data_IF_710569267096
#
_entry.id   IF_710569267096
#
_cell.length_a   1.000
_cell.length_b   1.000
_cell.length_c   1.000
_cell.angle_alpha   90.00
_cell.angle_beta   90.00
_cell.angle_gamma   90.00
#
_symmetry.space_group_name_H-M   'P 1'
#
loop_
_entity.id
_entity.type
_entity.pdbx_description
1 polymer ?
#
# COMPACT_ATOMS: atom_id res chain seq x y z
N UNK A 1 26.88 14.17 -5.56
CA UNK A 1 26.25 14.78 -6.35
C UNK A 1 26.72 16.80 -6.72
N UNK A 2 27.71 17.02 -6.04
CA UNK A 2 27.85 18.58 -6.00
C UNK A 2 27.02 19.48 -5.52
N UNK A 3 25.89 19.16 -5.98
CA UNK A 3 24.69 20.19 -5.68
C UNK A 3 24.21 19.93 -3.90
N UNK A 4 23.78 21.19 -3.67
CA UNK A 4 23.75 21.91 -2.27
C UNK A 4 22.87 22.58 -2.88
N UNK A 5 21.57 23.02 -1.47
CA UNK A 5 20.00 23.66 -1.65
C UNK A 5 19.06 23.02 -3.03
N UNK A 6 18.06 23.68 -2.89
CA UNK A 6 16.94 23.35 -4.11
C UNK A 6 17.37 24.65 -5.34
N UNK A 7 17.53 24.84 -6.63
CA UNK A 7 18.03 25.33 -7.16
C UNK A 7 17.41 24.93 -8.59
N UNK A 8 16.27 25.54 -9.16
CA UNK A 8 15.87 25.27 -10.55
C UNK A 8 16.51 24.55 -11.74
N UNK A 9 18.02 25.69 -11.61
CA UNK A 9 18.78 25.44 -12.71
C UNK A 9 19.73 24.14 -12.62
N UNK A 10 19.06 23.32 -11.39
CA UNK A 10 19.84 21.89 -11.15
C UNK A 10 18.64 20.71 -11.16
N UNK A 11 17.16 21.18 -11.78
CA UNK A 11 16.34 20.26 -12.29
C UNK A 11 16.08 19.73 -13.78
N UNK A 12 15.65 18.59 -14.34
CA UNK A 12 15.94 17.47 -13.02
C UNK A 12 17.34 16.95 -12.74
N UNK A 13 17.63 16.66 -11.71
CA UNK A 13 18.87 15.60 -11.14
C UNK A 13 18.46 14.05 -11.42
N UNK A 14 19.54 14.07 -12.25
CA UNK A 14 19.38 12.88 -13.04
C UNK A 14 20.67 12.11 -12.72
N UNK A 15 21.37 11.14 -11.89
CA UNK A 15 22.10 10.94 -11.35
C UNK A 15 22.96 9.86 -12.44
N UNK A 16 23.96 9.72 -12.87
CA UNK A 16 24.71 8.58 -13.61
C UNK A 16 26.12 8.74 -13.68
N UNK A 17 26.71 7.27 -12.82
CA UNK A 17 26.25 6.44 -11.88
C UNK A 17 25.47 6.97 -10.66
N UNK A 18 23.97 6.06 -10.49
CA UNK A 18 23.71 6.19 -9.24
C UNK A 18 24.66 5.32 -8.43
N UNK A 19 25.60 6.85 -7.12
CA UNK A 19 26.13 6.11 -6.15
C UNK A 19 25.26 6.06 -4.60
N UNK A 20 25.66 4.79 -4.52
CA UNK A 20 25.60 4.09 -3.14
C UNK A 20 26.13 4.92 -1.78
N UNK A 21 25.67 5.49 -0.82
CA UNK A 21 26.26 5.98 0.60
C UNK A 21 25.73 5.27 1.75
N UNK A 22 26.24 4.97 2.61
CA UNK A 22 26.17 4.58 4.25
C UNK A 22 24.60 5.60 4.23
N UNK A 23 23.77 4.23 4.98
CA UNK A 23 22.86 5.60 5.69
C UNK A 23 23.14 6.65 6.42
N UNK A 24 22.58 7.45 6.61
CA UNK A 24 22.94 9.44 6.97
C UNK A 24 22.28 9.54 8.00
N UNK A 25 22.51 9.78 9.25
CA UNK A 25 21.60 10.79 10.04
C UNK A 25 21.69 11.86 10.43
N UNK A 26 20.75 12.27 10.69
CA UNK A 26 20.99 13.90 10.62
C UNK A 26 21.29 13.97 12.22
N UNK A 27 22.25 15.35 12.26
CA UNK A 27 22.86 15.49 13.37
C UNK A 27 22.64 17.68 13.20
N UNK A 28 22.98 18.36 14.39
CA UNK A 28 23.71 20.02 14.49
C UNK A 28 23.89 20.31 13.46
N UNK A 29 25.24 19.40 12.90
CA UNK A 29 26.33 20.19 11.80
C UNK A 29 25.41 19.35 10.79
N UNK A 30 24.54 18.77 10.43
CA UNK A 30 24.01 18.40 9.01
C UNK A 30 23.95 16.89 9.07
N UNK A 31 24.51 15.89 7.88
CA UNK A 31 24.16 14.86 8.09
C UNK A 31 25.73 14.11 8.02
N UNK A 32 25.29 12.78 8.59
CA UNK A 32 26.81 11.95 8.41
C UNK A 32 26.33 10.55 8.14
N UNK A 33 27.45 10.05 7.67
CA UNK A 33 27.14 8.26 7.70
C UNK A 33 26.46 7.99 9.49
N UNK A 34 25.80 7.02 9.72
CA UNK A 34 25.69 6.15 10.53
C UNK A 34 26.69 4.84 10.94
N UNK A 35 26.82 5.65 11.98
CA UNK A 35 28.19 4.85 12.79
C UNK A 35 27.97 3.53 12.99
N UNK A 36 27.07 3.17 13.53
CA UNK A 36 26.56 1.47 14.14
C UNK A 36 26.06 0.45 12.38
N UNK A 37 26.14 1.63 11.36
CA UNK A 37 25.82 0.83 10.20
C UNK A 37 27.04 1.00 9.78
N UNK A 38 28.18 1.82 9.33
CA UNK A 38 29.93 1.89 9.14
C UNK A 38 30.55 0.55 9.63
N UNK A 39 30.07 0.37 11.19
CA UNK A 39 30.91 -0.80 11.85
C UNK A 39 30.36 -2.15 11.42
N UNK A 40 29.17 -2.23 10.80
CA UNK A 40 28.22 -3.54 10.56
C UNK A 40 28.86 -3.75 9.16
N UNK A 41 29.17 -2.59 8.33
CA UNK A 41 29.24 -2.62 6.54
C UNK A 41 30.85 -3.56 6.63
N UNK A 42 31.69 -2.72 8.09
CA UNK A 42 33.03 -3.21 7.95
C UNK A 42 33.42 -4.58 7.90
N UNK A 43 32.89 -4.92 9.50
CA UNK A 43 32.31 -6.64 9.54
C UNK A 43 31.70 -7.27 8.23
N UNK A 44 31.10 -7.28 7.47
CA UNK A 44 30.37 -8.18 6.49
C UNK A 44 31.84 -7.82 5.50
N UNK A 45 32.08 -6.40 5.08
CA UNK A 45 33.54 -6.78 4.05
C UNK A 45 34.69 -7.50 4.61
N UNK A 46 35.02 -7.68 6.10
CA UNK A 46 35.85 -8.44 6.01
C UNK A 46 35.57 -9.85 6.14
N UNK A 47 34.17 -10.16 6.52
CA UNK A 47 33.75 -11.59 6.30
C UNK A 47 33.51 -12.15 4.78
N UNK A 48 33.49 -11.23 3.90
CA UNK A 48 33.59 -11.32 2.51
C UNK A 48 34.66 -12.01 1.90
N UNK A 49 35.77 -10.89 2.49
CA UNK A 49 37.29 -11.18 2.42
C UNK A 49 37.44 -12.41 2.35
N UNK A 50 37.47 -12.82 3.71
CA UNK A 50 37.46 -13.94 4.80
C UNK A 50 36.72 -15.08 3.79
N UNK A 51 35.91 -15.05 2.65
CA UNK A 51 35.00 -16.08 2.59
C UNK A 51 35.35 -16.70 1.30
N UNK A 52 34.99 -17.73 0.72
CA UNK A 52 35.44 -18.68 -0.14
C UNK A 52 34.21 -18.55 -1.36
N UNK A 53 32.89 -18.45 -0.37
CA UNK A 53 31.69 -18.20 -0.89
C UNK A 53 30.58 -17.59 0.32
N UNK A 54 29.20 -16.72 -0.60
CA UNK A 54 28.59 -16.36 0.13
C UNK A 54 27.50 -17.17 0.87
N UNK A 55 26.40 -17.37 1.73
CA UNK A 55 25.08 -17.83 1.47
C UNK A 55 24.21 -16.47 1.74
N UNK A 56 23.04 -15.94 1.03
CA UNK A 56 22.37 -15.21 0.80
C UNK A 56 21.04 -15.02 1.77
N UNK A 57 20.85 -15.11 3.12
CA UNK A 57 19.84 -15.57 4.32
C UNK A 57 18.78 -13.85 4.45
N UNK A 58 18.51 -13.22 3.81
CA UNK A 58 17.67 -12.09 3.39
C UNK A 58 16.27 -12.72 3.06
N UNK A 59 15.80 -11.56 3.31
CA UNK A 59 13.88 -11.84 3.15
C UNK A 59 13.63 -12.37 1.80
N UNK A 60 13.00 -13.60 1.69
CA UNK A 60 12.50 -13.93 0.03
C UNK A 60 11.56 -13.13 -0.53
N UNK A 61 12.13 -11.89 -0.93
CA UNK A 61 11.37 -11.04 -1.85
C UNK A 61 12.22 -9.91 -2.61
N UNK A 62 11.62 -8.96 -3.26
CA UNK A 62 12.44 -7.76 -3.64
C UNK A 62 13.43 -7.16 -2.86
N UNK A 63 12.73 -6.80 -1.70
CA UNK A 63 13.67 -5.66 -0.50
C UNK A 63 14.99 -6.47 -0.03
N UNK A 64 15.36 -7.97 0.01
CA UNK A 64 15.81 -8.25 0.77
C UNK A 64 16.65 -8.96 -0.24
N UNK A 65 16.24 -9.14 -1.46
CA UNK A 65 17.38 -9.17 -2.39
C UNK A 65 18.57 -7.67 -3.30
N UNK A 66 17.50 -6.70 -2.90
CA UNK A 66 18.02 -5.65 -3.05
C UNK A 66 18.96 -5.13 -2.18
N UNK A 67 18.80 -5.26 -0.74
CA UNK A 67 19.68 -5.33 -0.23
C UNK A 67 20.78 -5.72 0.44
N UNK A 68 21.04 -6.71 -0.01
CA UNK A 68 22.19 -8.07 -0.22
C UNK A 68 22.88 -7.16 -1.74
N UNK A 69 22.33 -7.18 -2.51
CA UNK A 69 22.88 -6.76 -3.66
C UNK A 69 23.41 -4.87 -3.49
N UNK A 70 23.02 -4.28 -2.81
CA UNK A 70 23.88 -2.90 -3.07
C UNK A 70 24.56 -2.77 -2.43
N UNK A 71 24.95 -3.39 -0.83
CA UNK A 71 25.81 -4.34 -0.17
C UNK A 71 27.01 -4.69 -0.75
N UNK A 72 26.58 -5.46 -1.94
CA UNK A 72 27.87 -6.92 -2.41
C UNK A 72 28.80 -5.63 -3.23
N UNK A 73 27.60 -4.91 -3.80
CA UNK A 73 27.89 -3.42 -4.96
C UNK A 73 28.94 -2.86 -4.25
N UNK A 74 28.34 -1.88 -3.30
CA UNK A 74 29.31 -1.23 -2.79
C UNK A 74 30.20 -1.65 -2.09
N UNK A 75 30.70 -2.67 -1.57
CA UNK A 75 31.65 -3.30 -1.07
C UNK A 75 32.68 -3.96 -2.38
N UNK A 76 32.08 -3.42 -3.70
CA UNK A 76 32.91 -4.34 -4.75
C UNK A 76 33.36 -6.08 -4.89
N UNK A 77 32.20 -6.49 -4.04
CA UNK A 77 32.44 -7.65 -3.75
C UNK A 77 32.38 -8.68 -5.14
N UNK A 78 33.15 -9.62 -5.42
CA UNK A 78 33.52 -10.72 -6.78
C UNK A 78 32.78 -12.13 -6.19
N UNK A 79 33.04 -12.27 -5.14
CA UNK A 79 32.65 -13.94 -4.61
C UNK A 79 31.55 -14.18 -4.84
N UNK A 80 31.77 -16.03 -5.47
CA UNK A 80 30.25 -16.64 -5.68
C UNK A 80 29.42 -16.13 -4.45
N UNK A 81 28.19 -16.32 -4.67
CA UNK A 81 27.18 -16.53 -3.59
C UNK A 81 25.62 -17.34 -4.37
N UNK A 82 25.26 -17.93 -3.28
CA UNK A 82 23.83 -19.03 -3.33
C UNK A 82 22.82 -17.91 -2.87
N UNK A 83 21.73 -18.00 -2.65
CA UNK A 83 20.27 -17.65 -1.92
C UNK A 83 19.97 -18.77 -1.51
N UNK A 84 19.72 -18.25 -0.01
CA UNK A 84 18.88 -19.18 0.88
C UNK A 84 17.21 -18.78 0.94
N UNK A 85 16.63 -19.88 0.35
CA UNK A 85 14.72 -18.56 -0.31
C UNK A 85 13.83 -18.98 0.79
N UNK A 86 13.65 -18.90 2.22
CA UNK A 86 12.75 -18.86 2.69
C UNK A 86 11.65 -18.43 3.30
N UNK A 87 10.44 -18.62 3.67
CA UNK A 87 9.63 -18.02 3.95
C UNK A 87 9.12 -18.41 5.89
N UNK A 88 9.42 -19.50 6.25
CA UNK A 88 9.86 -19.77 7.47
C UNK A 88 10.81 -19.62 8.33
N UNK A 89 11.04 -19.66 9.49
CA UNK A 89 11.72 -19.45 10.36
C UNK A 89 12.23 -20.81 11.13
N UNK A 90 11.16 -21.96 10.93
CA UNK A 90 11.08 -23.24 11.20
C UNK A 90 12.13 -23.83 11.19
N UNK A 91 13.02 -24.50 12.05
CA UNK A 91 14.29 -25.57 12.13
C UNK A 91 14.35 -26.39 10.83
N UNK A 92 12.88 -27.22 10.63
CA UNK A 92 12.94 -27.61 9.26
C UNK A 92 12.90 -27.01 7.89
N UNK A 93 12.63 -25.91 8.13
CA UNK A 93 12.13 -25.04 6.77
C UNK A 93 13.75 -24.80 6.87
N UNK A 94 14.72 -23.96 7.76
CA UNK A 94 15.68 -23.69 7.64
C UNK A 94 16.81 -24.59 7.24
N UNK A 95 16.91 -25.73 7.92
CA UNK A 95 17.52 -27.22 7.37
C UNK A 95 17.17 -27.42 5.61
N UNK A 96 15.93 -27.38 5.45
CA UNK A 96 15.67 -27.47 3.57
C UNK A 96 16.14 -26.83 3.27
N UNK A 97 16.04 -25.26 3.63
CA UNK A 97 16.61 -24.04 2.98
C UNK A 97 18.15 -24.78 2.73
N UNK A 98 18.70 -24.74 3.40
CA UNK A 98 20.57 -25.10 3.38
C UNK A 98 20.62 -26.41 2.50
N UNK A 99 20.01 -26.78 2.37
CA UNK A 99 20.02 -28.03 1.58
C UNK A 99 19.59 -27.85 0.25
N UNK A 100 18.61 -27.01 -0.27
CA UNK A 100 18.59 -26.55 -1.59
C UNK A 100 18.70 -24.93 -1.86
N UNK A 101 19.66 -25.06 -1.86
CA UNK A 101 20.19 -23.20 -2.09
C UNK A 101 20.13 -23.06 -3.48
N UNK A 102 19.99 -22.06 -3.42
CA UNK A 102 19.76 -21.58 -5.23
C UNK A 102 20.73 -20.33 -5.70
N UNK A 103 21.39 -20.58 -7.33
CA UNK A 103 22.08 -19.78 -7.68
C UNK A 103 21.97 -18.43 -8.10
N UNK A 104 22.63 -17.71 -6.95
CA UNK A 104 22.24 -16.22 -7.17
C UNK A 104 21.63 -15.36 -8.41
N UNK A 105 22.20 -16.25 -9.51
CA UNK A 105 21.84 -15.89 -11.02
C UNK A 105 20.32 -15.94 -11.25
N UNK A 106 19.82 -16.89 -10.66
CA UNK A 106 18.33 -16.77 -10.53
C UNK A 106 17.28 -15.66 -10.18
N UNK A 107 18.09 -15.14 -9.42
CA UNK A 107 17.56 -13.87 -8.90
C UNK A 107 17.37 -12.68 -9.37
N UNK A 108 18.73 -12.64 -10.51
CA UNK A 108 18.71 -11.50 -10.91
C UNK A 108 17.53 -10.42 -11.59
N UNK A 109 16.85 -10.64 -11.97
CA UNK A 109 15.64 -10.54 -12.44
C UNK A 109 14.61 -9.22 -11.71
N UNK A 110 14.75 -10.28 -10.04
CA UNK A 110 14.41 -9.54 -8.95
C UNK A 110 14.67 -8.40 -8.57
N UNK A 111 16.12 -8.68 -8.39
CA UNK A 111 17.54 -8.09 -8.35
C UNK A 111 17.20 -6.66 -8.79
N UNK A 112 17.03 -6.57 -10.54
CA UNK A 112 16.71 -5.43 -11.41
C UNK A 112 15.48 -5.15 -11.36
N UNK A 113 14.38 -5.33 -11.23
CA UNK A 113 13.17 -4.79 -11.13
C UNK A 113 13.38 -4.16 -9.30
N UNK A 114 13.69 -4.41 -8.58
CA UNK A 114 14.06 -3.53 -7.64
C UNK A 114 14.69 -2.59 -8.02
N UNK A 115 15.72 -2.90 -8.23
CA UNK A 115 16.53 -1.27 -8.67
C UNK A 115 16.26 -0.24 -9.19
N UNK A 116 14.99 -0.73 -10.03
CA UNK A 116 14.48 -0.28 -11.20
C UNK A 116 13.46 0.44 -10.66
N UNK A 117 12.67 0.16 -9.43
CA UNK A 117 12.33 0.40 -8.26
C UNK A 117 12.36 1.81 -7.75
N UNK A 118 13.75 1.60 -6.65
CA UNK A 118 13.98 2.53 -6.45
C UNK A 118 14.56 3.66 -7.00
N UNK A 119 15.55 3.43 -8.01
CA UNK A 119 16.08 4.53 -8.31
C UNK A 119 14.80 5.62 -9.02
N UNK A 120 13.54 4.87 -9.72
CA UNK A 120 12.42 5.78 -10.20
C UNK A 120 12.16 5.94 -8.99
N UNK A 121 11.97 5.70 -8.05
CA UNK A 121 11.26 6.36 -6.59
C UNK A 121 11.88 7.83 -5.97
N UNK A 122 13.52 7.50 -6.48
CA UNK A 122 14.83 8.33 -5.88
C UNK A 122 14.08 9.50 -6.69
N UNK A 123 14.14 8.92 -8.22
CA UNK A 123 14.58 10.61 -9.15
C UNK A 123 12.56 10.96 -9.43
N UNK A 124 11.58 10.51 -8.76
CA UNK A 124 10.84 11.19 -9.09
C UNK A 124 10.62 12.19 -7.24
N UNK A 125 10.81 11.42 -6.37
CA UNK A 125 11.07 12.09 -5.21
C UNK A 125 11.47 13.26 -4.69
N UNK A 126 13.05 13.01 -5.54
CA UNK A 126 13.78 14.44 -5.42
C UNK A 126 13.52 15.27 -6.11
N UNK A 127 13.03 15.32 -7.59
CA UNK A 127 13.00 16.45 -8.37
C UNK A 127 11.72 16.43 -8.22
N UNK A 128 10.20 16.12 -8.03
CA UNK A 128 9.52 16.62 -7.81
C UNK A 128 9.39 17.52 -6.70
N UNK A 129 9.74 16.80 -5.32
CA UNK A 129 9.64 17.45 -4.01
C UNK A 129 10.73 19.00 -4.31
N UNK A 130 11.81 18.53 -4.70
CA UNK A 130 12.60 20.23 -5.34
C UNK A 130 11.87 21.20 -6.11
N UNK A 131 11.18 20.54 -7.45
CA UNK A 131 10.32 21.35 -7.91
C UNK A 131 9.20 22.10 -7.14
N UNK A 132 8.21 21.36 -6.41
CA UNK A 132 7.67 21.75 -5.68
C UNK A 132 7.55 22.75 -4.66
N UNK A 133 8.71 22.30 -3.96
CA UNK A 133 8.94 23.44 -2.65
C UNK A 133 10.02 24.56 -2.95
N UNK A 134 10.37 24.80 -4.34
CA UNK A 134 10.59 26.27 -5.58
C UNK A 134 9.45 26.79 -5.40
N UNK A 135 9.03 26.29 -6.67
CA UNK A 135 7.86 26.85 -7.15
C UNK A 135 6.67 27.14 -6.04
N UNK A 136 6.20 26.29 -4.21
CA UNK A 136 5.72 27.60 -3.39
C UNK A 136 6.66 27.70 -2.50
N UNK A 137 7.93 28.94 -2.85
CA UNK A 137 8.73 29.59 -2.19
C UNK A 137 8.23 29.64 -0.64
N UNK A 138 8.04 28.42 0.21
CA UNK A 138 8.10 28.24 1.76
C UNK A 138 8.15 27.13 1.91
N UNK A 139 8.38 26.21 3.49
CA UNK A 139 8.68 24.55 3.37
C UNK A 139 8.94 23.90 3.12
N UNK A 140 8.29 22.67 2.73
CA UNK A 140 9.54 21.60 2.03
C UNK A 140 8.07 20.80 1.65
N UNK A 141 7.75 20.58 0.44
CA UNK A 141 6.34 19.84 0.12
C UNK A 141 6.95 18.38 -0.71
N UNK A 142 7.05 17.40 -0.12
CA UNK A 142 7.52 16.00 -0.41
C UNK A 142 6.49 15.35 -1.55
N UNK A 143 6.87 15.31 -2.64
CA UNK A 143 6.04 14.59 -4.09
C UNK A 143 7.05 13.30 -3.91
N UNK A 144 5.65 12.16 -4.14
CA UNK A 144 6.60 11.23 -4.78
C UNK A 144 5.59 10.40 -5.09
N UNK A 145 5.96 8.86 -5.75
CA UNK A 145 4.88 7.97 -6.86
C UNK A 145 3.85 7.25 -5.85
N UNK A 146 3.89 7.33 -4.09
CA UNK A 146 3.36 6.71 -3.32
C UNK A 146 2.29 7.25 -2.59
N UNK A 147 3.05 8.22 -1.82
CA UNK A 147 2.55 9.42 -0.69
C UNK A 147 1.72 10.36 -1.93
N UNK A 148 1.66 10.75 -2.66
CA UNK A 148 0.91 11.74 -3.68
C UNK A 148 -0.34 11.46 -4.14
N UNK A 149 -0.41 10.08 -4.81
CA UNK A 149 -1.66 9.76 -5.49
C UNK A 149 -2.48 9.19 -3.89
N UNK A 150 -1.92 8.59 -2.69
CA UNK A 150 -2.53 8.68 -1.91
C UNK A 150 -3.17 9.86 -1.31
N UNK A 151 -2.50 11.12 -0.98
CA UNK A 151 -3.01 12.31 -0.58
C UNK A 151 -4.09 12.68 -1.66
N UNK A 152 -3.93 12.49 -3.09
CA UNK A 152 -4.80 12.99 -3.93
C UNK A 152 -6.23 11.96 -3.78
N UNK A 153 -5.87 10.95 -3.53
CA UNK A 153 -7.47 9.95 -3.49
C UNK A 153 -8.21 10.79 -1.85
N UNK A 154 -7.51 11.14 -0.90
CA UNK A 154 -8.20 11.80 0.10
C UNK A 154 -8.72 13.24 -0.23
N UNK A 155 -7.85 13.95 -0.67
CA UNK A 155 -8.23 15.10 -1.36
C UNK A 155 -9.56 15.33 -2.72
N UNK A 156 -9.60 13.44 -3.09
CA UNK A 156 -10.80 14.17 -4.03
C UNK A 156 -11.88 13.42 -3.11
N UNK A 157 -11.85 12.49 -1.78
CA UNK A 157 -12.72 12.00 -1.35
C UNK A 157 -13.64 13.28 -0.71
N UNK A 158 -12.53 14.15 -0.19
CA UNK A 158 -13.01 15.13 0.89
C UNK A 158 -13.60 16.40 -0.51
N UNK A 159 -13.51 16.85 -1.46
CA UNK A 159 -14.40 17.78 -2.28
C UNK A 159 -15.95 16.77 -2.99
N UNK A 160 -15.33 15.68 -2.94
CA UNK A 160 -16.89 15.15 -3.48
C UNK A 160 -17.94 14.85 -2.02
N UNK A 161 -16.97 15.60 -0.68
CA UNK A 161 -18.05 15.34 0.27
C UNK A 161 -18.28 17.19 0.40
N UNK A 162 -17.44 17.91 -0.16
CA UNK A 162 -18.10 19.36 -0.26
C UNK A 162 -18.56 19.65 -1.07
N UNK A 163 -18.88 19.28 -1.85
CA UNK A 163 -19.19 19.61 -3.19
C UNK A 163 -20.60 18.90 -3.24
N UNK A 164 -21.20 17.49 -2.55
CA UNK A 164 -22.33 16.93 -1.92
C UNK A 164 -23.26 18.06 -1.59
N UNK A 165 -24.56 18.31 -2.03
CA UNK A 165 -26.03 18.65 -1.71
C UNK A 165 -26.95 18.01 -1.50
N UNK A 166 -26.68 17.54 0.31
CA UNK A 166 -27.99 16.78 0.29
C UNK A 166 -29.45 16.83 -0.26
N UNK A 167 -30.22 16.00 -1.15
CA UNK A 167 -31.55 16.68 -1.91
C UNK A 167 -32.30 15.46 -0.76
N UNK A 168 -33.44 16.23 -0.51
CA UNK A 168 -34.79 15.80 0.09
C UNK A 168 -35.19 14.71 -0.59
N UNK A 169 -35.27 13.01 -0.32
CA UNK A 169 -36.29 12.17 -0.75
C UNK A 169 -37.37 11.73 0.55
N UNK A 170 -38.03 11.09 -0.50
CA UNK A 170 -39.72 10.08 0.54
C UNK A 170 -39.49 8.90 -0.34
N UNK A 171 -39.64 8.17 0.86
CA UNK A 171 -39.94 6.51 0.25
C UNK A 171 -41.37 6.62 1.22
N UNK A 172 -42.24 5.54 1.11
CA UNK A 172 -43.44 5.38 1.70
C UNK A 172 -42.83 3.84 1.85
N UNK A 173 -43.11 3.80 3.43
CA UNK A 173 -42.95 2.60 4.43
C UNK A 173 -44.75 2.26 4.53
N UNK A 174 -44.84 1.05 4.88
CA UNK A 174 -46.26 0.42 5.74
C UNK A 174 -46.01 -1.51 6.11
N UNK A 175 -46.13 -1.41 7.03
CA UNK A 175 -46.25 -2.77 7.94
C UNK A 175 -47.45 -3.79 7.57
N UNK A 176 -47.18 -5.24 7.18
CA UNK A 176 -48.10 -6.12 7.30
C UNK A 176 -48.19 -7.16 8.76
N UNK A 177 -49.50 -7.43 9.23
CA UNK A 177 -48.97 -8.48 10.62
C UNK A 177 -49.28 -9.85 9.83
N UNK A 178 -48.29 -10.78 9.95
CA UNK A 178 -48.13 -11.71 9.33
C UNK A 178 -49.07 -12.13 10.43
N UNK A 179 -50.44 -13.26 9.78
CA UNK A 179 -50.99 -14.05 10.76
C UNK A 179 -50.93 -14.85 11.83
N UNK A 180 -49.40 -15.63 10.91
CA UNK A 180 -49.54 -17.16 11.71
C UNK A 180 -48.05 -16.76 12.98
N UNK A 181 -47.76 -16.05 12.63
CA UNK A 181 -46.49 -15.32 13.32
C UNK A 181 -46.61 -13.89 14.56
N UNK A 182 -47.51 -13.66 14.37
CA UNK A 182 -47.71 -12.20 15.02
C UNK A 182 -46.66 -11.05 14.73
N UNK A 183 -45.63 -11.05 13.46
CA UNK A 183 -44.59 -9.89 13.08
C UNK A 183 -44.99 -9.06 12.51
N UNK A 184 -44.58 -8.17 12.60
CA UNK A 184 -44.42 -6.61 11.75
C UNK A 184 -44.14 -6.87 10.50
N UNK A 185 -43.98 -7.67 9.31
CA UNK A 185 -43.83 -7.14 7.88
C UNK A 185 -43.38 -6.12 7.44
N UNK A 186 -42.19 -5.58 7.43
CA UNK A 186 -42.28 -4.20 6.77
C UNK A 186 -41.62 -4.34 5.16
N UNK A 187 -42.54 -3.28 4.61
CA UNK A 187 -42.09 -3.05 3.06
C UNK A 187 -42.08 -1.72 2.77
N UNK A 188 -41.15 -1.48 1.66
CA UNK A 188 -40.70 -0.04 1.39
C UNK A 188 -41.00 -0.11 -0.25
N UNK A 189 -41.19 1.15 -0.89
CA UNK A 189 -41.67 1.32 -1.86
C UNK A 189 -40.77 1.05 -2.57
N UNK A 190 -40.15 0.59 -3.92
CA UNK A 190 -39.26 0.71 -4.67
C UNK A 190 -39.29 2.27 -5.44
N UNK A 191 -40.12 3.31 -5.77
CA UNK A 191 -39.92 4.13 -5.93
C UNK A 191 -39.40 5.27 -4.76
N UNK A 192 -38.43 6.02 -5.24
CA UNK A 192 -38.23 7.31 -4.41
C UNK A 192 -38.82 8.51 -5.20
N UNK A 193 -39.33 9.60 -4.18
CA UNK A 193 -40.01 10.45 -4.55
C UNK A 193 -38.96 12.21 -4.34
N UNK A 194 -38.91 13.11 -5.30
CA UNK A 194 -38.45 14.28 -4.70
C UNK A 194 -39.25 15.67 -4.05
N UNK A 195 -40.57 15.08 -4.55
CA UNK A 195 -41.72 15.84 -4.41
C UNK A 195 -42.70 14.83 -2.84
N UNK A 196 -42.91 15.98 -1.17
CA UNK A 196 -43.13 15.34 -0.82
C UNK A 196 -44.54 15.44 -0.66
N UNK A 197 -45.40 15.93 -1.42
CA UNK A 197 -46.88 15.99 -1.74
C UNK A 197 -47.09 14.74 -2.45
N UNK A 198 -46.95 14.28 -3.34
CA UNK A 198 -46.96 13.14 -3.99
C UNK A 198 -46.41 11.69 -3.30
N UNK A 199 -45.76 11.85 -2.74
CA UNK A 199 -45.42 10.78 -1.14
C UNK A 199 -46.65 10.93 -0.56
N UNK A 200 -46.48 11.74 -0.27
CA UNK A 200 -47.64 11.85 0.88
C UNK A 200 -49.18 11.29 0.56
N UNK A 201 -49.61 11.48 -0.66
CA UNK A 201 -50.44 11.65 -1.62
C UNK A 201 -50.73 9.84 -1.81
N UNK A 202 -49.41 8.96 -2.17
CA UNK A 202 -49.68 7.72 -2.43
C UNK A 202 -49.72 7.24 -0.73
N UNK A 203 -49.33 7.52 -0.12
CA UNK A 203 -49.03 7.37 1.37
C UNK A 203 -50.40 6.80 1.55
N UNK A 204 -51.13 8.08 1.24
CA UNK A 204 -53.07 7.83 2.08
C UNK A 204 -53.54 7.10 1.02
N UNK A 205 -52.93 6.45 0.18
CA UNK A 205 -54.03 5.68 -0.87
C UNK A 205 -53.78 3.92 -0.42
N UNK A 206 -52.35 3.95 0.15
CA UNK A 206 -51.79 2.86 0.59
C UNK A 206 -52.56 2.42 1.55
N UNK A 207 -52.62 3.69 2.59
CA UNK A 207 -53.38 3.58 4.21
C UNK A 207 -55.02 2.90 3.95
N UNK A 208 -55.26 4.05 2.48
CA UNK A 208 -57.09 3.52 2.37
C UNK A 208 -57.16 1.99 2.09
N UNK A 209 -56.30 1.60 0.66
CA UNK A 209 -56.54 0.62 0.28
C UNK A 209 -56.21 -1.15 1.66
N UNK A 210 -55.77 -0.46 2.83
CA UNK A 210 -55.64 -1.74 3.85
C UNK A 210 -55.07 -2.57 4.12
N UNK A 211 -54.67 -3.00 2.13
CA UNK A 211 -54.17 -4.50 1.74
C UNK A 211 -53.44 -4.92 1.29
N UNK A 212 -52.27 -5.77 0.86
CA UNK A 212 -51.31 -5.85 0.20
C UNK A 212 -51.72 -7.10 -0.77
N UNK A 213 -50.95 -7.47 -1.29
CA UNK A 213 -51.47 -8.35 -2.29
C UNK A 213 -49.80 -9.01 -2.83
N UNK A 214 -48.88 -10.54 -2.27
CA UNK A 214 -47.62 -10.54 -2.86
C UNK A 214 -47.47 -11.00 -3.86
N UNK A 215 -47.27 -10.23 -4.99
CA UNK A 215 -46.70 -10.62 -6.18
C UNK A 215 -45.92 -11.33 -6.69
N UNK A 216 -44.75 -11.76 -5.53
CA UNK A 216 -43.64 -12.64 -5.74
C UNK A 216 -43.08 -12.66 -4.49
N UNK A 217 -42.62 -13.87 -4.61
CA UNK A 217 -41.82 -14.89 -3.18
C UNK A 217 -40.54 -15.47 -3.92
N UNK A 218 -39.44 -15.03 -3.54
CA UNK A 218 -38.40 -15.71 -4.12
C UNK A 218 -37.13 -15.88 -2.85
N UNK A 219 -37.12 -17.34 -2.96
CA UNK A 219 -36.34 -17.77 -1.73
C UNK A 219 -34.71 -18.39 -2.37
N UNK A 220 -34.00 -17.54 -2.36
CA UNK A 220 -32.72 -18.24 -2.57
C UNK A 220 -31.97 -18.62 -1.29
N UNK A 221 -31.19 -20.12 -1.69
CA UNK A 221 -30.04 -20.31 -0.74
C UNK A 221 -28.91 -19.75 -1.39
N UNK A 222 -28.45 -19.12 -0.53
CA UNK A 222 -26.92 -18.37 -0.10
C UNK A 222 -26.02 -19.01 0.39
N UNK A 223 -24.69 -19.80 0.05
CA UNK A 223 -23.87 -20.57 1.05
C UNK A 223 -22.17 -19.37 0.72
N UNK A 224 -22.14 -18.89 2.46
CA UNK A 224 -21.13 -18.09 2.03
C UNK A 224 -19.89 -18.51 2.36
N UNK A 225 -18.93 -19.03 1.98
CA UNK A 225 -17.60 -19.24 2.08
C UNK A 225 -16.74 -19.09 3.12
N UNK A 226 -16.18 -19.74 3.95
CA UNK A 226 -14.82 -18.96 5.05
C UNK A 226 -14.19 -18.04 4.70
N UNK A 227 -14.34 -16.77 5.21
CA UNK A 227 -12.59 -16.34 4.37
C UNK A 227 -11.44 -17.25 4.69
N UNK A 228 -10.67 -16.33 3.26
CA UNK A 228 -8.94 -16.83 2.83
C UNK A 228 -8.53 -16.55 4.51
N UNK A 229 -6.97 -17.22 4.48
CA UNK A 229 -6.27 -16.71 5.33
C UNK A 229 -5.56 -15.43 4.99
N UNK A 230 -5.42 -14.80 6.43
CA UNK A 230 -5.16 -13.26 6.31
C UNK A 230 -3.69 -12.82 5.34
N UNK A 231 -3.81 -12.01 4.67
CA UNK A 231 -2.71 -11.07 4.07
C UNK A 231 -2.58 -9.90 5.02
N UNK A 232 -1.43 -9.68 4.82
CA UNK A 232 -1.11 -8.36 5.94
C UNK A 232 -2.01 -7.06 5.39
N UNK A 233 -2.27 -7.16 4.72
CA UNK A 233 -3.49 -5.90 4.44
C UNK A 233 -4.59 -5.66 5.09
N UNK A 234 -5.24 -7.17 5.06
CA UNK A 234 -6.61 -7.63 5.39
C UNK A 234 -6.54 -7.87 7.22
N UNK A 235 -4.83 -8.20 7.43
CA UNK A 235 -5.08 -8.18 8.81
C UNK A 235 -5.11 -6.91 9.05
N UNK A 236 -4.27 -5.86 8.37
CA UNK A 236 -4.46 -4.56 8.92
C UNK A 236 -5.57 -3.76 9.33
N UNK A 237 -6.65 -4.02 7.87
CA UNK A 237 -7.96 -3.32 7.66
C UNK A 237 -8.91 -4.09 9.18
N UNK A 238 -8.47 -5.23 9.20
CA UNK A 238 -9.56 -5.89 10.04
C UNK A 238 -9.21 -5.56 11.69
N UNK A 239 -7.48 -5.03 12.03
CA UNK A 239 -7.52 -4.62 13.18
C UNK A 239 -7.14 -3.36 13.87
N UNK A 240 -7.38 -2.47 12.37
CA UNK A 240 -8.02 -1.10 12.97
C UNK A 240 -9.01 -1.03 13.60
N UNK A 241 -8.97 -0.78 14.66
CA UNK A 241 -10.20 -0.87 15.85
C UNK A 241 -10.06 1.12 16.14
#
# INVERSE_FOLDING_TARGET
YGMKGFHAENLPVIPDPFVLVPRQVKTENGYKPDAGVLAQIKIIGKLFDSSERIIVATDAGREGELIFRYLYAYLGCRKPFDRLWISSLTDTAIREGLLNLRDGKEYDNLYHAAKARSEADWLVGINGTQALTIAAGRGTYSVGRVQTPTLGMVCERYWENKRFESKPFWQVHFGVVDTDSGNILKFTSANRWTDKATATDIYNKVKETGSAIITKVVTKRKVEKAPLLYDLTTLQKEANF
#
